data_IF_001962322522
#
_entry.id   IF_001962322522
#
_cell.length_a   1.000
_cell.length_b   1.000
_cell.length_c   1.000
_cell.angle_alpha   90.00
_cell.angle_beta   90.00
_cell.angle_gamma   90.00
#
_symmetry.space_group_name_H-M   'P 1'
#
loop_
_entity.id
_entity.type
_entity.pdbx_description
1 polymer ?
#
# COMPACT_ATOMS: atom_id res chain seq x y z
N UNK A 1 -1.76 -34.27 18.99
CA UNK A 1 -1.21 -33.08 19.12
C UNK A 1 0.37 -33.28 18.53
N UNK A 2 1.18 -34.10 19.01
CA UNK A 2 2.42 -34.24 18.80
C UNK A 2 2.57 -34.67 16.78
N UNK A 3 1.72 -34.80 16.50
CA UNK A 3 1.56 -35.47 15.11
C UNK A 3 1.64 -34.14 14.66
N UNK A 4 0.76 -33.08 14.97
CA UNK A 4 0.39 -32.04 14.62
C UNK A 4 1.82 -30.92 14.51
N UNK A 5 2.53 -31.02 15.27
CA UNK A 5 4.05 -30.26 16.10
C UNK A 5 5.02 -31.17 14.91
N UNK A 6 4.82 -32.22 14.71
CA UNK A 6 5.97 -33.24 14.11
C UNK A 6 6.10 -32.92 12.72
N UNK A 7 4.69 -33.02 12.04
CA UNK A 7 4.08 -32.10 10.73
C UNK A 7 4.91 -30.68 10.51
N UNK A 8 4.41 -30.04 11.39
CA UNK A 8 5.13 -28.52 11.31
C UNK A 8 6.86 -28.64 11.27
N UNK A 9 7.31 -29.02 11.89
CA UNK A 9 8.77 -29.20 11.88
C UNK A 9 9.04 -29.95 10.88
N UNK A 10 8.80 -30.83 10.46
CA UNK A 10 9.36 -31.41 9.16
C UNK A 10 8.44 -30.98 7.97
N UNK A 11 7.71 -29.90 7.99
CA UNK A 11 7.25 -28.71 6.89
C UNK A 11 8.64 -27.87 6.77
N UNK A 12 9.11 -27.55 8.00
CA UNK A 12 9.78 -26.34 7.99
C UNK A 12 11.26 -27.02 7.88
N UNK A 13 11.89 -28.20 8.57
CA UNK A 13 13.10 -28.30 8.43
C UNK A 13 13.44 -29.46 7.07
N UNK A 14 12.55 -30.52 6.87
CA UNK A 14 12.90 -31.66 5.85
C UNK A 14 12.47 -31.18 4.29
N UNK A 15 11.09 -30.43 4.05
CA UNK A 15 11.01 -29.83 3.08
C UNK A 15 11.32 -28.19 3.10
N UNK A 16 12.43 -27.47 4.26
CA UNK A 16 12.72 -26.32 3.97
C UNK A 16 12.13 -25.33 3.85
N UNK A 17 10.74 -25.64 4.42
CA UNK A 17 9.55 -23.92 3.77
C UNK A 17 9.44 -23.33 4.91
N UNK A 18 9.57 -21.70 4.07
CA UNK A 18 9.76 -20.54 4.73
C UNK A 18 8.05 -20.67 5.69
N UNK A 19 8.64 -20.05 7.00
CA UNK A 19 7.42 -20.17 8.17
C UNK A 19 5.98 -19.61 7.91
N UNK A 20 5.95 -18.61 7.13
CA UNK A 20 4.26 -18.57 6.19
C UNK A 20 3.55 -19.55 5.12
N UNK A 21 5.12 -20.07 4.55
CA UNK A 21 4.35 -21.35 3.82
C UNK A 21 3.92 -22.99 4.51
N UNK A 22 4.72 -22.92 5.18
CA UNK A 22 4.48 -24.15 6.07
C UNK A 22 2.97 -23.56 7.35
N UNK A 23 3.19 -22.64 7.62
CA UNK A 23 1.80 -22.26 8.15
C UNK A 23 -0.05 -22.02 7.38
N UNK A 24 0.65 -22.17 6.32
CA UNK A 24 -0.33 -21.93 4.85
C UNK A 24 -0.86 -23.31 4.93
N UNK A 25 0.25 -24.23 4.71
CA UNK A 25 -0.16 -25.63 4.62
C UNK A 25 -0.96 -26.49 6.03
N UNK A 26 -0.20 -25.94 7.18
CA UNK A 26 -1.06 -26.15 8.20
C UNK A 26 -2.50 -25.65 8.34
N UNK A 27 -3.11 -24.55 7.73
CA UNK A 27 -4.15 -23.68 8.25
C UNK A 27 -5.10 -25.05 7.36
N UNK A 28 -4.83 -25.15 5.85
CA UNK A 28 -5.95 -26.63 4.90
C UNK A 28 -5.51 -27.41 6.03
N UNK A 29 -4.57 -28.37 6.25
CA UNK A 29 -4.72 -29.39 6.98
C UNK A 29 -5.70 -29.40 8.63
N UNK A 30 -5.50 -28.40 9.24
CA UNK A 30 -6.60 -27.76 10.23
C UNK A 30 -7.97 -27.74 9.52
N UNK A 31 -7.78 -27.38 8.79
CA UNK A 31 -9.38 -27.22 8.03
C UNK A 31 -10.20 -28.73 7.64
N UNK A 32 -9.42 -29.73 7.36
CA UNK A 32 -9.80 -30.60 6.93
C UNK A 32 -9.81 -32.03 8.02
N UNK A 33 -8.93 -31.61 9.18
CA UNK A 33 -9.44 -32.68 10.38
C UNK A 33 -10.21 -31.78 11.63
N UNK A 34 -10.42 -30.20 11.19
CA UNK A 34 -11.68 -30.06 11.57
C UNK A 34 -13.25 -30.34 11.11
N UNK A 35 -12.88 -30.41 10.18
CA UNK A 35 -14.36 -31.06 8.87
C UNK A 35 -14.52 -32.56 9.30
N UNK A 36 -13.78 -33.46 9.47
CA UNK A 36 -13.43 -34.96 9.88
C UNK A 36 -13.85 -35.11 11.40
N UNK A 37 -13.74 -34.49 12.40
CA UNK A 37 -13.84 -33.86 13.55
C UNK A 37 -15.52 -33.93 13.66
N UNK A 38 -16.04 -32.77 12.82
CA UNK A 38 -17.18 -32.56 13.24
C UNK A 38 -18.10 -33.37 12.47
N UNK A 39 -18.01 -34.31 11.20
CA UNK A 39 -18.64 -35.21 10.80
C UNK A 39 -18.15 -36.46 11.91
N UNK A 40 -17.36 -36.35 12.87
CA UNK A 40 -17.52 -37.71 13.89
C UNK A 40 -16.49 -38.51 13.27
N UNK A 41 -15.69 -38.37 12.26
CA UNK A 41 -14.74 -39.31 11.67
C UNK A 41 -14.08 -39.22 12.60
N UNK A 42 -13.59 -38.24 13.25
CA UNK A 42 -12.82 -38.54 14.21
C UNK A 42 -13.08 -37.87 15.84
N UNK A 43 -12.31 -38.50 16.56
CA UNK A 43 -12.62 -38.61 18.14
C UNK A 43 -12.60 -37.09 18.77
N UNK A 44 -11.55 -37.30 18.15
CA UNK A 44 -10.57 -35.21 18.86
C UNK A 44 -10.29 -34.50 18.00
N UNK A 45 -10.25 -33.36 17.77
CA UNK A 45 -9.85 -32.30 16.91
C UNK A 45 -8.27 -31.99 17.37
N UNK A 46 -7.30 -32.72 16.60
CA UNK A 46 -5.76 -32.51 16.79
C UNK A 46 -4.69 -31.45 17.25
N UNK A 47 -6.08 -30.27 16.87
CA UNK A 47 -5.64 -28.72 16.83
C UNK A 47 -6.33 -27.95 17.65
N UNK A 48 -6.77 -28.88 18.85
CA UNK A 48 -7.26 -28.29 19.79
C UNK A 48 -6.86 -27.07 20.44
N UNK A 49 -5.37 -27.56 20.55
CA UNK A 49 -4.55 -26.69 21.56
C UNK A 49 -3.38 -25.97 20.34
N UNK A 50 -3.45 -26.04 19.05
CA UNK A 50 -2.54 -25.57 18.58
C UNK A 50 -3.41 -24.25 18.08
N UNK A 51 -2.00 -23.10 18.31
CA UNK A 51 -2.39 -22.16 17.55
C UNK A 51 -1.57 -21.64 16.61
N UNK A 52 -2.05 -21.61 15.38
CA UNK A 52 -1.06 -21.07 14.33
C UNK A 52 -0.77 -19.71 13.84
N UNK A 53 0.63 -19.44 13.70
CA UNK A 53 0.95 -17.68 14.03
C UNK A 53 1.01 -17.56 12.63
N UNK A 54 0.81 -16.52 12.09
CA UNK A 54 1.33 -15.83 10.64
C UNK A 54 2.45 -14.83 11.53
N UNK A 55 3.42 -14.69 10.44
CA UNK A 55 4.86 -14.18 10.47
C UNK A 55 4.70 -12.69 9.70
N UNK A 56 3.89 -11.58 10.37
CA UNK A 56 4.14 -10.25 9.89
C UNK A 56 5.07 -10.19 8.99
N UNK A 57 5.04 -10.19 7.59
CA UNK A 57 6.16 -9.25 6.84
C UNK A 57 6.43 -8.32 6.30
N UNK A 58 6.96 -7.30 7.03
CA UNK A 58 6.83 -5.66 6.15
C UNK A 58 7.44 -6.06 5.02
N UNK A 59 6.70 -5.47 3.56
CA UNK A 59 7.23 -5.80 2.20
C UNK A 59 7.93 -4.28 1.80
N UNK A 60 7.74 -3.23 3.50
CA UNK A 60 8.30 -2.27 2.88
C UNK A 60 7.78 -1.32 1.69
N UNK A 61 8.23 -0.24 1.68
CA UNK A 61 7.71 1.05 0.26
C UNK A 61 9.15 1.62 -0.56
N UNK A 62 8.91 2.07 -1.67
CA UNK A 62 9.86 3.11 -2.27
C UNK A 62 10.01 4.39 -1.33
N UNK A 63 11.11 4.68 -0.91
CA UNK A 63 11.28 5.98 -0.92
C UNK A 63 11.06 7.38 -1.79
N UNK A 64 10.91 8.53 -1.54
CA UNK A 64 10.69 9.31 -2.61
C UNK A 64 12.38 9.24 -3.76
N UNK A 65 13.27 9.20 -2.96
CA UNK A 65 14.10 9.13 -3.60
C UNK A 65 13.91 8.04 -4.58
N UNK A 66 14.11 6.54 -4.31
CA UNK A 66 13.79 5.46 -4.76
C UNK A 66 12.83 5.37 -6.19
N UNK A 67 11.59 6.13 -5.69
CA UNK A 67 10.31 6.24 -7.07
C UNK A 67 11.43 7.07 -8.20
N UNK A 68 11.85 8.67 -7.22
CA UNK A 68 12.18 9.49 -8.44
C UNK A 68 13.42 8.55 -9.20
N UNK A 69 14.31 7.68 -8.76
CA UNK A 69 15.44 7.35 -9.37
C UNK A 69 14.59 6.79 -10.43
N UNK A 70 13.16 5.55 -10.70
CA UNK A 70 12.59 4.78 -11.31
C UNK A 70 12.24 5.79 -12.28
N UNK A 71 11.52 6.77 -11.79
CA UNK A 71 11.32 7.57 -12.91
C UNK A 71 11.68 8.17 -13.45
N UNK A 72 12.91 8.34 -13.41
CA UNK A 72 14.42 9.12 -14.31
C UNK A 72 14.92 8.19 -14.90
N UNK A 73 14.71 6.92 -14.77
CA UNK A 73 15.14 5.90 -15.03
C UNK A 73 14.69 5.93 -17.10
N UNK A 74 15.84 5.91 -17.74
CA UNK A 74 15.74 5.62 -19.31
C UNK A 74 16.44 4.52 -19.94
N UNK A 75 15.33 2.99 -19.68
CA UNK A 75 15.79 1.76 -20.00
C UNK A 75 15.97 2.11 -21.64
N UNK A 76 17.28 1.29 -22.35
CA UNK A 76 17.29 1.13 -23.98
C UNK A 76 16.71 0.03 -24.34
N UNK A 77 16.03 -0.75 -23.42
CA UNK A 77 15.03 -2.02 -23.91
C UNK A 77 14.02 -1.80 -23.69
N UNK A 78 13.05 -1.58 -24.44
CA UNK A 78 11.47 -1.61 -24.95
C UNK A 78 11.04 -2.06 -23.71
N UNK A 79 11.38 -3.50 -23.19
CA UNK A 79 10.35 -4.56 -22.51
C UNK A 79 11.02 -3.68 -21.15
N UNK A 80 11.58 -3.67 -20.50
CA UNK A 80 11.89 -2.83 -19.25
C UNK A 80 11.58 -1.25 -19.05
N UNK A 81 11.19 -0.47 -20.16
CA UNK A 81 10.49 0.71 -20.23
C UNK A 81 9.14 0.32 -20.17
N UNK A 82 8.12 -0.78 -20.73
CA UNK A 82 7.07 -0.78 -20.51
C UNK A 82 6.79 -1.22 -18.83
N UNK A 83 7.93 -2.03 -18.35
CA UNK A 83 7.73 -2.63 -16.92
C UNK A 83 7.68 -1.33 -15.86
N UNK A 84 8.34 -0.76 -16.47
CA UNK A 84 9.04 0.90 -15.76
C UNK A 84 7.70 1.77 -15.95
N UNK A 85 7.11 1.79 -16.93
CA UNK A 85 5.96 2.98 -17.04
C UNK A 85 4.55 2.27 -16.43
N UNK A 86 4.48 0.84 -16.25
CA UNK A 86 3.10 0.32 -15.33
C UNK A 86 3.76 0.22 -14.08
N UNK A 87 4.84 0.44 -13.57
CA UNK A 87 5.36 0.29 -12.35
C UNK A 87 5.11 1.48 -11.59
N UNK A 88 5.50 2.54 -12.63
CA UNK A 88 5.24 4.25 -12.25
C UNK A 88 3.78 4.38 -11.64
N UNK A 89 2.68 3.74 -12.83
CA UNK A 89 1.44 3.80 -13.02
C UNK A 89 0.31 3.55 -12.23
N UNK A 90 0.95 2.59 -11.90
CA UNK A 90 0.85 1.68 -10.06
C UNK A 90 1.28 2.40 -8.98
N UNK A 91 2.89 3.06 -9.08
CA UNK A 91 2.74 3.58 -7.98
C UNK A 91 1.83 4.97 -7.25
N UNK A 92 1.28 5.56 -8.45
CA UNK A 92 0.49 6.98 -9.00
C UNK A 92 -1.20 6.73 -8.26
N UNK A 93 -1.61 5.07 -8.69
CA UNK A 93 -2.57 5.18 -9.19
C UNK A 93 -3.39 3.94 -7.45
N UNK A 94 -2.38 3.34 -7.05
CA UNK A 94 -2.54 2.39 -5.95
C UNK A 94 -3.13 1.09 -6.76
N UNK A 95 -3.27 0.97 -8.03
CA UNK A 95 -4.05 0.39 -8.60
C UNK A 95 -3.10 -1.42 -8.25
N UNK A 96 -3.73 -2.79 -8.07
CA UNK A 96 -2.88 -3.88 -8.34
C UNK A 96 -2.73 -4.66 -9.52
N UNK A 97 -1.92 -5.23 -9.83
CA UNK A 97 -1.10 -5.79 -11.15
C UNK A 97 -2.32 -6.53 -11.57
N UNK A 98 -3.32 -6.88 -11.13
CA UNK A 98 -4.63 -7.52 -11.77
C UNK A 98 -5.81 -6.70 -12.54
N UNK A 99 -5.88 -5.65 -11.10
CA UNK A 99 -6.44 -4.15 -11.53
C UNK A 99 -6.14 -3.86 -12.88
N UNK A 100 -4.32 -3.62 -12.93
CA UNK A 100 -3.96 -2.81 -13.72
C UNK A 100 -4.05 -3.33 -15.26
N UNK A 101 -3.90 -4.67 -15.56
CA UNK A 101 -3.69 -5.53 -16.59
C UNK A 101 -5.39 -5.38 -17.10
N UNK A 102 -6.39 -5.38 -16.16
CA UNK A 102 -7.87 -5.06 -16.91
C UNK A 102 -8.07 -3.78 -17.87
N UNK A 103 -7.70 -2.68 -16.77
CA UNK A 103 -7.99 -1.33 -17.28
C UNK A 103 -8.19 -1.41 -18.98
N UNK A 104 -9.22 -0.92 -18.94
CA UNK A 104 -9.73 -0.15 -20.72
C UNK A 104 -9.90 1.07 -20.41
N UNK A 105 -10.64 1.51 -21.94
CA UNK A 105 -10.90 2.78 -22.01
C UNK A 105 -11.80 3.35 -21.20
N UNK A 106 -13.22 2.18 -21.09
CA UNK A 106 -14.50 2.35 -20.48
C UNK A 106 -14.25 2.60 -19.27
N UNK A 107 -12.66 2.57 -18.49
CA UNK A 107 -12.57 2.82 -17.23
C UNK A 107 -12.35 4.11 -16.90
N UNK A 108 -12.12 5.02 -18.31
CA UNK A 108 -11.63 6.47 -17.88
C UNK A 108 -13.08 7.46 -17.72
N UNK A 109 -12.92 8.03 -17.16
CA UNK A 109 -14.18 9.34 -16.58
C UNK A 109 -13.01 10.89 -16.75
N UNK A 110 -14.36 11.64 -17.73
CA UNK A 110 -13.85 12.33 -17.57
C UNK A 110 -15.25 13.39 -16.66
N UNK A 111 -14.38 13.92 -15.30
CA UNK A 111 -15.40 14.43 -14.62
C UNK A 111 -15.60 16.33 -14.83
N UNK A 112 -16.82 16.31 -14.54
CA UNK A 112 -17.36 18.22 -14.75
C UNK A 112 -16.39 19.19 -14.69
N UNK A 113 -15.47 19.13 -13.81
CA UNK A 113 -13.98 20.02 -13.55
C UNK A 113 -13.12 20.08 -14.55
N UNK A 114 -13.19 18.59 -15.25
CA UNK A 114 -12.03 18.38 -16.52
C UNK A 114 -11.17 17.30 -15.87
N UNK A 115 -10.87 16.80 -14.79
CA UNK A 115 -10.52 16.07 -14.52
C UNK A 115 -10.66 14.85 -14.84
N UNK A 116 -9.64 13.82 -15.55
CA UNK A 116 -9.99 12.31 -15.92
C UNK A 116 -9.52 11.28 -14.43
N UNK A 117 -10.29 10.64 -14.45
CA UNK A 117 -10.50 9.34 -13.09
C UNK A 117 -10.50 8.18 -14.15
N UNK A 118 -9.69 7.09 -13.09
CA UNK A 118 -10.24 5.95 -13.28
C UNK A 118 -11.65 5.13 -12.33
N UNK A 119 -12.82 4.73 -12.99
CA UNK A 119 -13.19 4.12 -12.03
C UNK A 119 -13.27 2.20 -12.51
N UNK A 120 -12.78 1.57 -11.58
CA UNK A 120 -12.76 0.15 -11.92
C UNK A 120 -13.36 -0.47 -10.49
N UNK A 121 -13.21 -1.91 -10.34
CA UNK A 121 -13.66 -2.95 -9.45
C UNK A 121 -12.23 -3.63 -9.29
N UNK A 122 -11.69 -3.77 -8.30
CA UNK A 122 -10.51 -4.57 -8.00
C UNK A 122 -10.78 -5.80 -7.88
N UNK A 123 -10.34 -6.29 -9.22
CA UNK A 123 -10.59 -7.72 -9.72
C UNK A 123 -10.36 -8.71 -8.64
N UNK A 124 -9.80 -8.93 -7.46
CA UNK A 124 -10.10 -10.07 -6.15
C UNK A 124 -10.91 -9.99 -5.54
N UNK A 125 -11.83 -8.73 -4.72
CA UNK A 125 -12.04 -8.43 -4.16
C UNK A 125 -13.68 -7.78 -4.68
N UNK A 126 -14.03 -7.71 -5.86
CA UNK A 126 -15.18 -6.92 -6.41
C UNK A 126 -15.21 -5.57 -6.02
N UNK A 127 -14.21 -4.54 -4.88
CA UNK A 127 -14.87 -3.00 -4.32
C UNK A 127 -14.25 -2.35 -5.16
N UNK A 128 -15.64 -1.26 -5.74
CA UNK A 128 -15.40 -0.05 -6.32
C UNK A 128 -13.92 0.59 -5.92
N UNK A 129 -13.32 0.82 -6.91
CA UNK A 129 -11.65 2.13 -6.68
C UNK A 129 -12.04 2.99 -7.55
N UNK A 130 -12.40 4.53 -7.20
CA UNK A 130 -12.10 5.56 -8.35
C UNK A 130 -10.72 6.36 -7.64
N UNK A 131 -10.03 6.51 -8.64
CA UNK A 131 -8.65 7.16 -8.89
C UNK A 131 -8.74 8.65 -9.72
N UNK A 132 -8.63 9.81 -8.69
CA UNK A 132 -8.36 10.47 -9.97
C UNK A 132 -6.91 10.57 -10.49
N UNK A 133 -6.47 10.83 -12.07
CA UNK A 133 -5.44 10.72 -12.50
C UNK A 133 -4.56 12.09 -12.31
N UNK A 134 -3.08 11.73 -12.01
CA UNK A 134 -2.49 12.66 -11.71
C UNK A 134 -1.66 13.11 -12.56
N UNK A 135 -0.69 13.94 -13.09
CA UNK A 135 -0.19 14.36 -14.42
C UNK A 135 1.03 12.74 -14.56
N UNK A 136 1.59 12.25 -14.24
CA UNK A 136 2.10 10.68 -14.64
C UNK A 136 1.30 9.97 -15.03
N UNK A 137 0.19 9.64 -14.20
CA UNK A 137 -0.32 8.34 -14.82
C UNK A 137 -0.71 8.79 -16.25
N UNK A 138 -1.25 10.22 -16.50
CA UNK A 138 -1.82 10.64 -17.64
C UNK A 138 -0.75 10.95 -18.77
N UNK A 139 0.54 11.08 -18.36
CA UNK A 139 1.20 11.12 -19.79
C UNK A 139 1.70 9.76 -19.77
N UNK A 140 1.70 8.79 -19.44
CA UNK A 140 2.02 7.59 -19.22
C UNK A 140 0.72 6.98 -19.94
N UNK A 141 -0.46 7.34 -19.95
CA UNK A 141 -2.10 6.89 -21.02
C UNK A 141 -1.53 7.66 -22.19
N UNK A 142 -1.07 8.85 -22.27
CA UNK A 142 -1.23 9.25 -23.25
C UNK A 142 0.34 8.50 -24.63
N UNK A 143 1.18 8.51 -23.98
CA UNK A 143 2.23 7.77 -24.58
C UNK A 143 2.17 6.15 -24.72
N UNK A 144 0.71 5.73 -24.04
CA UNK A 144 0.61 4.56 -25.03
C UNK A 144 -0.92 4.40 -25.90
N UNK A 145 -1.64 5.32 -26.04
CA UNK A 145 -2.18 5.67 -26.64
C UNK A 145 -2.60 5.17 -28.11
N UNK A 146 -1.26 5.53 -29.05
CA UNK A 146 -1.26 4.88 -30.52
C UNK A 146 -0.99 3.38 -30.18
N UNK A 147 -0.69 2.93 -29.77
CA UNK A 147 -0.30 1.22 -29.17
C UNK A 147 -0.98 0.73 -28.78
N UNK A 148 -2.47 1.10 -27.91
CA UNK A 148 -3.33 0.29 -27.43
C UNK A 148 -3.78 -0.98 -28.20
N UNK A 149 -3.76 -2.16 -27.51
CA UNK A 149 -4.29 -3.46 -28.56
C UNK A 149 -5.42 -3.99 -27.85
N UNK A 150 -6.83 -3.94 -27.90
CA UNK A 150 -8.16 -4.47 -27.94
C UNK A 150 -8.84 -3.39 -26.58
N UNK A 151 -8.23 -2.19 -26.75
CA UNK A 151 -8.64 -1.33 -26.06
C UNK A 151 -8.74 -1.24 -24.54
N UNK A 152 -6.75 -2.51 -24.40
CA UNK A 152 -6.68 -1.94 -22.96
C UNK A 152 -5.62 -0.72 -22.83
N UNK A 153 -5.81 0.05 -21.93
CA UNK A 153 -5.15 1.56 -21.54
C UNK A 153 -3.69 0.81 -21.68
N UNK A 154 -2.69 0.17 -21.35
CA UNK A 154 -1.73 0.09 -20.77
C UNK A 154 -1.11 -1.45 -21.43
N UNK A 155 0.07 -1.43 -21.78
CA UNK A 155 1.22 -2.82 -22.16
C UNK A 155 1.90 -3.93 -21.52
N UNK A 156 0.51 -4.34 -20.64
CA UNK A 156 1.03 -4.91 -18.77
C UNK A 156 1.24 -6.01 -19.72
N UNK A 157 2.85 -6.65 -19.28
CA UNK A 157 3.42 -7.64 -19.17
C UNK A 157 2.44 -8.86 -18.29
N UNK A 158 2.82 -10.39 -18.78
CA UNK A 158 2.58 -11.28 -17.65
C UNK A 158 3.29 -11.56 -16.33
N UNK A 159 2.62 -11.32 -14.92
CA UNK A 159 3.18 -10.79 -13.75
C UNK A 159 4.53 -11.42 -13.41
N UNK A 160 4.85 -12.48 -14.23
CA UNK A 160 6.13 -13.80 -13.69
C UNK A 160 7.65 -12.28 -14.51
N UNK A 161 6.94 -12.39 -16.00
CA UNK A 161 8.02 -11.32 -16.72
C UNK A 161 8.04 -9.88 -16.44
N UNK A 162 6.75 -9.04 -15.67
CA UNK A 162 7.13 -8.22 -15.53
C UNK A 162 7.56 -8.24 -13.98
N UNK A 163 7.58 -9.11 -12.91
CA UNK A 163 8.45 -8.88 -11.59
C UNK A 163 9.99 -9.29 -11.78
N UNK A 164 10.02 -10.13 -12.72
CA UNK A 164 11.37 -9.99 -13.45
C UNK A 164 12.19 -8.96 -14.17
N UNK A 165 11.72 -8.17 -14.91
CA UNK A 165 12.39 -7.01 -15.33
C UNK A 165 12.08 -5.67 -14.07
N UNK A 166 11.34 -6.09 -13.40
CA UNK A 166 11.10 -5.07 -12.04
C UNK A 166 12.54 -5.31 -11.55
N UNK A 167 13.00 -6.42 -10.93
CA UNK A 167 14.13 -6.75 -10.23
C UNK A 167 15.62 -6.58 -11.20
N UNK A 168 15.02 -6.15 -12.47
CA UNK A 168 16.47 -6.06 -13.61
C UNK A 168 16.36 -4.21 -13.87
N UNK A 169 15.30 -3.54 -13.47
CA UNK A 169 15.54 -2.12 -12.98
C UNK A 169 16.45 -1.92 -11.48
N UNK A 170 15.69 -2.60 -10.88
CA UNK A 170 15.83 -2.31 -9.40
C UNK A 170 17.62 -2.66 -9.15
N UNK A 171 18.21 -3.87 -9.84
CA UNK A 171 19.47 -4.20 -9.70
C UNK A 171 20.40 -2.77 -10.70
N UNK A 172 19.89 -2.77 -11.63
CA UNK A 172 20.44 -1.40 -12.16
C UNK A 172 20.31 -0.26 -11.66
N UNK A 173 19.43 0.44 -11.03
CA UNK A 173 19.33 1.90 -9.82
C UNK A 173 19.95 1.22 -8.36
N UNK A 174 20.51 0.28 -8.45
CA UNK A 174 21.36 0.02 -7.02
C UNK A 174 20.37 -0.26 -5.76
N UNK A 175 19.06 -0.31 -6.30
CA UNK A 175 17.86 -0.58 -5.15
C UNK A 175 17.88 -1.94 -4.53
N UNK A 176 17.92 -1.80 -3.46
CA UNK A 176 18.53 -3.35 -2.24
C UNK A 176 17.30 -3.93 -1.97
N UNK A 177 15.95 -2.67 -2.25
CA UNK A 177 14.33 -3.44 -2.36
C UNK A 177 14.13 -4.22 -2.99
N UNK A 178 13.76 -5.65 -3.05
CA UNK A 178 12.59 -6.39 -3.67
C UNK A 178 11.70 -5.71 -4.67
N UNK A 179 11.57 -4.81 -5.77
CA UNK A 179 10.56 -4.19 -6.17
C UNK A 179 9.72 -5.03 -7.01
N UNK A 180 8.43 -5.43 -6.35
CA UNK A 180 7.59 -6.42 -7.40
C UNK A 180 6.23 -5.33 -7.08
N UNK A 181 5.27 -5.76 -8.41
CA UNK A 181 4.12 -5.28 -8.28
C UNK A 181 3.22 -4.95 -7.31
N UNK A 182 3.90 -5.51 -6.16
CA UNK A 182 2.42 -5.30 -5.14
C UNK A 182 3.19 -4.07 -4.17
N UNK A 183 4.81 -3.75 -4.42
CA UNK A 183 5.29 -2.87 -4.12
C UNK A 183 4.94 -1.70 -4.44
N UNK A 184 4.90 -1.54 -5.78
CA UNK A 184 4.05 -0.05 -6.13
C UNK A 184 2.53 0.48 -5.29
N UNK A 185 1.93 -0.24 -5.06
CA UNK A 185 0.91 -0.10 -4.42
C UNK A 185 0.77 0.46 -3.00
N UNK A 186 2.10 -0.64 -2.52
CA UNK A 186 2.57 -0.05 -0.90
C UNK A 186 3.37 1.55 -0.86
N UNK A 187 3.64 1.71 -1.96
CA UNK A 187 4.52 3.09 -2.02
C UNK A 187 3.18 3.77 -2.61
N UNK A 188 2.22 3.86 -3.51
CA UNK A 188 1.30 5.04 -3.32
C UNK A 188 0.74 5.21 -1.67
N UNK A 189 0.10 4.02 -1.46
CA UNK A 189 -0.78 4.27 0.00
C UNK A 189 0.96 5.14 0.91
N UNK A 190 2.11 4.95 0.82
CA UNK A 190 2.63 5.53 2.01
C UNK A 190 3.60 7.02 1.46
N UNK A 191 4.13 6.58 0.35
CA UNK A 191 5.45 7.56 -0.27
C UNK A 191 4.37 8.84 -1.03
N UNK A 192 3.50 8.62 -2.21
CA UNK A 192 2.66 9.14 -2.84
C UNK A 192 1.49 9.89 -2.29
N UNK A 193 0.69 9.05 -1.38
CA UNK A 193 -0.63 9.63 -0.93
C UNK A 193 -0.13 9.89 1.16
N UNK A 194 -0.06 9.02 1.87
CA UNK A 194 -0.31 9.44 3.29
C UNK A 194 1.00 10.42 3.84
N UNK A 195 2.10 10.24 2.92
CA UNK A 195 2.95 11.31 3.37
C UNK A 195 2.81 12.80 2.52
N UNK A 196 2.27 12.73 2.38
CA UNK A 196 1.63 14.21 1.25
C UNK A 196 0.57 14.88 2.26
N UNK A 197 -0.21 14.05 3.38
CA UNK A 197 -1.47 14.17 3.92
C UNK A 197 -2.75 13.62 3.66
N UNK A 198 -2.86 12.87 2.51
CA UNK A 198 -4.03 12.55 2.34
C UNK A 198 -4.45 11.21 3.26
N UNK A 199 -5.89 11.64 4.05
CA UNK A 199 -6.22 10.96 5.24
C UNK A 199 -6.18 9.41 4.34
N UNK A 200 -5.77 8.47 5.62
CA UNK A 200 -6.18 6.96 5.67
C UNK A 200 -7.57 6.59 5.18
N UNK A 201 -8.61 7.26 5.27
CA UNK A 201 -9.88 6.61 5.02
C UNK A 201 -9.92 6.64 3.71
N UNK A 202 -9.00 8.25 2.69
CA UNK A 202 -9.42 8.31 1.22
C UNK A 202 -8.43 7.55 0.51
N UNK A 203 -7.69 6.66 1.13
CA UNK A 203 -6.48 5.80 0.74
C UNK A 203 -7.26 4.73 0.76
N UNK A 204 -7.76 4.40 1.77
CA UNK A 204 -8.49 2.62 1.84
C UNK A 204 -9.41 2.66 0.85
N UNK A 205 -10.56 3.75 0.46
CA UNK A 205 -11.31 4.19 -0.57
C UNK A 205 -10.55 3.44 -2.00
N UNK A 206 -9.37 4.92 -2.33
CA UNK A 206 -8.64 4.46 -3.57
C UNK A 206 -7.77 3.11 -4.30
N UNK A 207 -7.72 2.69 -2.85
CA UNK A 207 -7.17 1.09 -2.93
C UNK A 207 -8.24 0.20 -2.98
N UNK A 208 -9.45 -0.20 -2.56
CA UNK A 208 -10.73 -0.80 -2.59
C UNK A 208 -10.25 -1.69 -1.38
N UNK A 209 -9.90 -1.25 -0.51
CA UNK A 209 -10.05 -1.66 1.02
C UNK A 209 -11.47 -2.03 1.56
N UNK A 210 -11.87 -3.24 1.67
CA UNK A 210 -13.07 -3.74 2.52
C UNK A 210 -13.02 -3.22 3.93
N UNK A 211 -11.51 -3.33 4.26
CA UNK A 211 -11.77 -3.08 6.13
C UNK A 211 -10.19 -1.91 6.13
N UNK A 212 -10.88 -1.08 6.92
CA UNK A 212 -9.79 0.27 7.08
C UNK A 212 -8.51 -0.72 8.12
N UNK A 213 -8.62 -1.13 8.62
CA UNK A 213 -7.61 -2.06 9.16
C UNK A 213 -6.46 -2.49 8.29
N UNK A 214 -6.91 -3.05 7.08
CA UNK A 214 -5.62 -3.45 5.71
C UNK A 214 -4.75 -2.06 6.04
N UNK A 215 -5.39 -0.64 6.02
CA UNK A 215 -4.96 0.65 5.16
C UNK A 215 -3.87 1.29 6.10
N UNK A 216 -4.41 1.00 8.15
CA UNK A 216 -3.79 1.75 8.62
C UNK A 216 -1.92 0.98 8.93
N UNK A 217 -1.44 0.00 8.40
CA UNK A 217 -0.52 -0.68 8.15
C UNK A 217 0.38 0.97 8.09
N UNK A 218 -0.39 1.28 6.97
CA UNK A 218 1.09 2.59 6.31
C UNK A 218 1.12 3.72 7.34
N UNK A 219 -0.18 4.01 8.10
CA UNK A 219 -0.13 4.96 8.98
C UNK A 219 0.89 4.83 10.02
N UNK A 220 1.71 3.74 10.48
CA UNK A 220 2.47 3.06 11.69
C UNK A 220 4.04 3.58 11.00
N UNK A 221 3.89 3.50 9.80
CA UNK A 221 5.10 3.77 8.82
C UNK A 221 6.29 5.14 8.74
N UNK A 222 5.02 6.30 9.08
CA UNK A 222 5.42 7.53 8.94
C UNK A 222 5.11 8.20 10.25
N UNK A 223 6.28 7.90 11.01
CA UNK A 223 6.11 8.87 12.50
C UNK A 223 6.56 10.82 12.04
N UNK A 224 7.02 11.00 11.06
CA UNK A 224 6.54 12.63 10.43
C UNK A 224 5.76 13.07 10.14
N UNK A 225 4.43 12.53 10.00
CA UNK A 225 3.20 12.50 10.05
C UNK A 225 2.45 13.46 11.62
N UNK A 226 2.84 12.79 12.38
CA UNK A 226 2.22 13.49 13.80
C UNK A 226 2.49 14.71 13.92
N UNK A 227 3.96 14.77 13.62
CA UNK A 227 5.41 16.30 13.93
C UNK A 227 4.30 17.54 12.67
N UNK A 228 4.23 16.99 11.48
CA UNK A 228 3.48 17.75 10.72
C UNK A 228 1.96 18.11 10.72
N UNK A 229 1.10 17.61 11.05
CA UNK A 229 0.06 17.58 11.71
C UNK A 229 -0.14 18.74 12.82
N UNK A 230 0.47 18.01 13.63
CA UNK A 230 0.99 19.61 14.51
C UNK A 230 1.05 20.93 14.37
N UNK A 231 2.07 20.73 13.37
CA UNK A 231 2.71 22.13 12.61
C UNK A 231 1.57 22.82 12.21
N UNK A 232 0.47 22.21 11.36
CA UNK A 232 -0.45 22.70 10.90
C UNK A 232 -1.65 22.81 11.72
N UNK A 233 -1.78 22.31 12.57
CA UNK A 233 -2.76 22.91 14.09
C UNK A 233 -1.86 23.92 14.35
N UNK A 234 -0.82 23.79 14.79
CA UNK A 234 -0.30 25.50 15.23
C UNK A 234 -0.15 26.57 14.40
N UNK A 235 -0.01 26.25 13.26
CA UNK A 235 -0.18 27.81 12.39
C UNK A 235 -1.67 27.88 12.00
N UNK A 236 -2.23 26.90 12.29
CA UNK A 236 -4.08 27.38 12.33
C UNK A 236 -4.55 28.20 13.28
N UNK A 237 -3.83 27.53 14.29
CA UNK A 237 -3.92 28.48 15.86
C UNK A 237 -3.16 29.64 16.53
N UNK A 238 -2.26 29.76 15.57
CA UNK A 238 -1.72 31.41 15.21
C UNK A 238 -2.13 32.39 15.28
N UNK A 239 -3.57 31.87 14.27
CA UNK A 239 -3.91 32.95 13.75
C UNK A 239 -5.92 33.45 14.55
N UNK A 240 -5.74 32.83 15.69
CA UNK A 240 -7.01 32.06 16.70
C UNK A 240 -6.62 32.85 18.08
N UNK A 241 -7.28 34.24 18.68
CA UNK A 241 -7.44 34.31 20.24
C UNK A 241 -7.08 33.60 21.31
N UNK A 242 -6.23 32.28 21.19
CA UNK A 242 -5.99 31.70 22.39
C UNK A 242 -4.28 31.67 22.77
N UNK A 243 -4.67 33.25 23.33
CA UNK A 243 -3.16 33.29 24.43
C UNK A 243 -3.67 33.12 26.08
N UNK A 244 -2.94 32.51 26.94
CA UNK A 244 -2.85 32.16 27.96
C UNK A 244 -2.99 33.67 28.77
N UNK A 245 -3.72 34.39 28.78
CA UNK A 245 -4.09 35.53 29.09
C UNK A 245 -4.95 35.79 30.66
N UNK A 246 -3.90 34.98 31.57
CA UNK A 246 -5.07 34.60 32.87
C UNK A 246 -3.96 34.84 34.01
N UNK A 247 -3.13 36.26 33.74
CA UNK A 247 -2.05 36.02 35.43
C UNK A 247 -1.42 37.73 35.30
N UNK A 248 -1.68 38.34 36.58
CA UNK A 248 -0.43 39.62 36.56
C UNK A 248 -1.37 41.05 35.60
N UNK A 249 -2.55 41.72 36.04
CA UNK A 249 -2.31 43.41 36.56
C UNK A 249 -3.16 43.29 37.78
N UNK A 250 -2.38 43.36 38.49
CA UNK A 250 -2.37 43.59 40.17
C UNK A 250 -0.90 44.23 41.18
N UNK A 251 -0.30 45.23 40.58
CA UNK A 251 0.82 45.77 41.51
C UNK A 251 1.23 46.85 41.88
N UNK A 252 0.34 47.87 41.88
CA UNK A 252 1.09 48.52 43.18
C UNK A 252 1.05 50.33 42.18
N UNK A 253 0.11 50.62 42.25
CA UNK A 253 0.31 52.47 42.49
C UNK A 253 0.64 52.05 43.99
N UNK A 254 1.91 52.87 44.29
CA UNK A 254 2.45 53.42 45.76
C UNK A 254 2.26 54.87 45.76
N UNK A 255 1.67 55.48 46.24
CA UNK A 255 1.45 56.61 46.74
C UNK A 255 2.71 57.53 47.41
N UNK A 256 3.02 58.35 46.54
CA UNK A 256 4.17 59.04 46.48
C UNK A 256 3.15 60.69 47.82
N UNK A 257 2.93 60.73 48.65
CA UNK A 257 3.23 62.03 49.48
C UNK A 257 4.45 62.56 50.07
N UNK A 258 4.34 63.55 50.11
CA UNK A 258 5.01 65.01 50.61
C UNK A 258 5.65 64.68 51.82
N UNK A 259 6.64 64.74 52.12
CA UNK A 259 7.60 66.05 52.86
C UNK A 259 8.88 65.69 53.00
#
# INVERSE_FOLDING_TARGET
RDFVLDFEAYLKVDYRLQANSAEKLMRIFKRITTMCFKSGLMAKDPFCDVRLKKVKKDRGYLTRHELELILNYKPTKKRLEKARDVFVFCCFTGFDYSTTASLTEQNLVLADDGSMWIETHRVKTGVASKVKLLDIPLSILKKYEPTRINGYLLPVLSNAKYNLYLKEIATALGIQKRVTSHLARHTFATTVTYANGVSIESISKMLGHTKLATTQIYARIVDQTVSREMDKLSAALSGTSFSLNGGDSDAGEAVASTE
#
